data_IF_160033455526
#
_entry.id   IF_160033455526
#
_cell.length_a   1.000
_cell.length_b   1.000
_cell.length_c   1.000
_cell.angle_alpha   90.00
_cell.angle_beta   90.00
_cell.angle_gamma   90.00
#
_symmetry.space_group_name_H-M   'P 1'
#
loop_
_entity.id
_entity.type
_entity.pdbx_description
1 polymer ?
#
# COMPACT_ATOMS: atom_id res chain seq x y z
N UNK A 1 -26.39 -0.28 -25.90
CA UNK A 1 -25.98 -0.02 -24.55
C UNK A 1 -24.67 -1.14 -24.74
N UNK A 2 -22.91 -0.42 -24.19
CA UNK A 2 -21.88 -1.44 -23.61
C UNK A 2 -22.95 -1.99 -22.45
N UNK A 3 -22.13 -3.12 -22.18
CA UNK A 3 -22.18 -4.05 -20.92
C UNK A 3 -22.08 -2.88 -19.60
N UNK A 4 -22.97 -3.47 -18.46
CA UNK A 4 -22.30 -2.78 -17.18
C UNK A 4 -21.46 -3.53 -16.65
N UNK A 5 -20.24 -2.74 -16.32
CA UNK A 5 -19.18 -2.90 -16.00
C UNK A 5 -19.26 -2.87 -13.85
N UNK A 6 -18.76 -3.94 -13.72
CA UNK A 6 -18.79 -4.26 -11.49
C UNK A 6 -17.61 -4.12 -11.28
N UNK A 7 -17.48 -3.45 -10.58
CA UNK A 7 -16.29 -3.34 -9.55
C UNK A 7 -16.45 -4.12 -8.44
N UNK A 8 -15.72 -5.30 -7.91
CA UNK A 8 -16.31 -5.70 -6.47
C UNK A 8 -15.00 -5.90 -5.99
N UNK A 9 -15.36 -4.95 -4.34
CA UNK A 9 -14.61 -3.84 -3.23
C UNK A 9 -14.48 -5.14 -1.91
N UNK A 10 -13.53 -5.58 -1.89
CA UNK A 10 -13.44 -6.89 -0.74
C UNK A 10 -12.39 -5.94 0.51
N UNK A 11 -13.51 -6.84 1.85
CA UNK A 11 -12.94 -5.80 3.14
C UNK A 11 -11.37 -6.40 3.07
N UNK A 12 -10.57 -5.75 4.22
CA UNK A 12 -8.79 -6.27 4.12
C UNK A 12 -8.51 -7.62 5.12
N UNK A 13 -10.14 -7.22 5.93
CA UNK A 13 -10.33 -8.35 7.13
C UNK A 13 -10.82 -9.53 6.46
N UNK A 14 -10.92 -9.84 5.33
CA UNK A 14 -10.90 -11.16 4.44
C UNK A 14 -9.06 -12.02 4.09
N UNK A 15 -9.24 -12.56 4.38
CA UNK A 15 -7.96 -13.40 3.84
C UNK A 15 -8.00 -13.38 2.54
N UNK A 16 -6.58 -13.31 2.73
CA UNK A 16 -5.71 -12.99 1.19
C UNK A 16 -6.24 -14.00 -0.12
N UNK A 17 -6.51 -15.14 0.45
CA UNK A 17 -6.77 -16.27 -0.32
C UNK A 17 -8.15 -16.38 -0.67
N UNK A 18 -8.93 -16.40 0.12
CA UNK A 18 -10.37 -15.85 0.24
C UNK A 18 -11.07 -14.69 -0.58
N UNK A 19 -9.87 -13.54 -0.79
CA UNK A 19 -10.37 -12.09 -1.55
C UNK A 19 -10.02 -12.76 -2.71
N UNK A 20 -8.66 -13.25 -3.23
CA UNK A 20 -8.42 -13.77 -4.56
C UNK A 20 -9.94 -14.85 -5.26
N UNK A 21 -10.51 -15.69 -4.14
CA UNK A 21 -11.36 -16.40 -4.71
C UNK A 21 -12.82 -15.87 -4.83
N UNK A 22 -12.92 -14.72 -4.10
CA UNK A 22 -14.10 -13.82 -4.69
C UNK A 22 -13.99 -13.19 -5.42
N UNK A 23 -12.47 -12.55 -5.82
CA UNK A 23 -12.09 -11.76 -7.25
C UNK A 23 -12.33 -12.22 -8.38
N UNK A 24 -12.43 -13.63 -8.54
CA UNK A 24 -12.19 -14.19 -9.52
C UNK A 24 -13.37 -15.15 -10.16
N UNK A 25 -14.69 -14.28 -9.11
CA UNK A 25 -16.13 -14.79 -9.75
C UNK A 25 -16.55 -13.53 -10.48
N UNK A 26 -16.96 -13.66 -11.51
CA UNK A 26 -17.77 -12.75 -12.42
C UNK A 26 -19.13 -11.68 -11.49
N UNK A 27 -18.88 -10.49 -11.28
CA UNK A 27 -19.68 -9.84 -10.47
C UNK A 27 -21.08 -10.31 -9.69
N UNK A 28 -21.71 -10.59 -11.07
CA UNK A 28 -22.87 -10.91 -11.28
C UNK A 28 -23.35 -12.54 -10.69
N UNK A 29 -22.67 -13.26 -10.85
CA UNK A 29 -22.66 -14.06 -10.05
C UNK A 29 -22.32 -14.24 -8.52
N UNK A 30 -22.01 -13.03 -8.00
CA UNK A 30 -21.88 -13.19 -6.78
C UNK A 30 -23.37 -13.38 -6.01
N UNK A 31 -23.52 -13.77 -4.72
CA UNK A 31 -23.98 -13.63 -3.72
C UNK A 31 -24.52 -11.92 -3.51
N UNK A 32 -25.72 -11.45 -3.31
CA UNK A 32 -25.97 -10.58 -2.94
C UNK A 32 -25.24 -9.94 -1.56
N UNK A 33 -24.56 -9.13 -0.82
CA UNK A 33 -24.11 -8.30 0.00
C UNK A 33 -25.24 -8.53 1.38
N UNK A 34 -26.29 -7.94 0.87
CA UNK A 34 -27.47 -8.15 2.14
C UNK A 34 -28.71 -9.03 1.41
N UNK A 35 -29.34 -9.68 2.15
CA UNK A 35 -30.65 -9.84 1.98
C UNK A 35 -30.67 -11.47 2.03
N UNK A 36 -31.80 -12.01 0.98
CA UNK A 36 -31.41 -13.30 0.75
C UNK A 36 -30.95 -13.88 -0.33
N UNK A 37 -29.88 -14.97 -0.23
CA UNK A 37 -28.85 -15.55 -0.66
C UNK A 37 -29.62 -16.70 -1.23
N UNK A 38 -29.80 -16.64 -2.77
CA UNK A 38 -30.35 -17.79 -3.51
C UNK A 38 -29.70 -19.17 -3.42
N UNK A 39 -30.67 -20.24 -2.83
CA UNK A 39 -30.47 -21.43 -2.74
C UNK A 39 -29.65 -22.29 -3.69
N UNK A 40 -29.57 -21.88 -5.07
CA UNK A 40 -28.90 -21.59 -5.55
C UNK A 40 -28.82 -20.89 -6.78
N UNK A 41 -27.14 -20.81 -7.45
CA UNK A 41 -26.97 -19.29 -8.07
C UNK A 41 -27.45 -20.02 -9.87
N UNK A 42 -27.91 -18.77 -10.65
CA UNK A 42 -28.37 -19.84 -11.61
C UNK A 42 -27.38 -20.08 -12.57
N UNK A 43 -26.03 -20.55 -12.44
CA UNK A 43 -24.83 -21.68 -13.41
C UNK A 43 -24.56 -22.47 -12.60
N UNK A 44 -25.34 -23.40 -11.37
CA UNK A 44 -24.79 -24.28 -10.32
C UNK A 44 -25.63 -25.17 -11.08
N UNK A 45 -26.87 -25.12 -12.23
CA UNK A 45 -27.65 -26.27 -12.66
C UNK A 45 -27.03 -26.86 -13.90
N UNK A 46 -25.80 -26.11 -14.76
CA UNK A 46 -25.19 -26.89 -15.86
C UNK A 46 -24.26 -27.19 -15.23
N UNK A 47 -23.71 -28.40 -15.23
CA UNK A 47 -22.60 -29.08 -14.74
C UNK A 47 -22.01 -29.51 -16.21
N UNK A 48 -20.42 -28.77 -16.57
CA UNK A 48 -19.75 -28.92 -18.01
C UNK A 48 -19.80 -30.30 -18.15
N UNK A 49 -19.53 -30.86 -18.99
CA UNK A 49 -19.82 -32.31 -19.78
C UNK A 49 -18.32 -32.51 -19.29
N UNK A 50 -17.68 -33.96 -19.29
CA UNK A 50 -16.74 -34.70 -19.00
C UNK A 50 -15.65 -34.42 -19.74
N UNK A 51 -16.08 -33.94 -21.15
CA UNK A 51 -14.90 -33.19 -22.62
C UNK A 51 -14.61 -31.75 -22.71
N UNK A 52 -15.30 -30.94 -21.45
CA UNK A 52 -14.91 -29.78 -21.05
C UNK A 52 -14.23 -28.80 -20.25
N UNK A 53 -12.31 -29.20 -20.41
CA UNK A 53 -11.69 -29.01 -18.82
C UNK A 53 -11.61 -27.57 -18.88
N UNK A 54 -12.03 -26.91 -19.79
CA UNK A 54 -11.88 -25.31 -19.75
C UNK A 54 -13.29 -24.81 -18.98
N UNK A 55 -14.18 -25.20 -19.32
CA UNK A 55 -15.78 -25.04 -18.61
C UNK A 55 -15.44 -25.83 -17.07
N UNK A 56 -15.18 -26.85 -17.18
CA UNK A 56 -15.26 -27.42 -15.34
C UNK A 56 -14.05 -27.27 -14.41
N UNK A 57 -13.16 -26.40 -14.94
CA UNK A 57 -11.66 -25.50 -14.08
C UNK A 57 -13.11 -24.45 -13.75
N UNK A 58 -13.35 -23.35 -14.79
CA UNK A 58 -14.23 -22.17 -14.34
C UNK A 58 -15.24 -22.11 -13.26
N UNK A 59 -15.96 -23.89 -13.47
CA UNK A 59 -16.96 -23.93 -12.55
C UNK A 59 -17.05 -23.95 -11.35
N UNK A 60 -15.93 -25.09 -11.27
CA UNK A 60 -14.99 -25.21 -9.86
C UNK A 60 -14.63 -24.02 -9.01
N UNK A 61 -13.82 -22.77 -9.70
CA UNK A 61 -13.76 -21.75 -9.61
C UNK A 61 -14.60 -20.89 -8.99
N UNK A 62 -15.45 -20.48 -9.99
CA UNK A 62 -16.69 -19.67 -9.29
C UNK A 62 -17.44 -20.64 -8.18
N UNK A 63 -17.32 -22.16 -8.13
CA UNK A 63 -18.12 -22.31 -6.92
C UNK A 63 -17.49 -22.25 -6.16
N UNK A 64 -15.97 -22.39 -5.77
CA UNK A 64 -15.24 -22.06 -4.62
C UNK A 64 -15.08 -20.57 -4.07
N UNK A 65 -15.50 -19.04 -5.46
CA UNK A 65 -15.52 -18.19 -4.47
C UNK A 65 -16.99 -17.71 -4.54
N UNK A 66 -17.50 -18.20 -5.01
CA UNK A 66 -19.14 -18.23 -4.44
C UNK A 66 -19.23 -18.70 -3.24
N UNK A 67 -18.99 -19.98 -2.98
CA UNK A 67 -18.89 -20.33 -0.95
C UNK A 67 -18.22 -19.09 -0.46
N UNK A 68 -16.50 -18.88 -0.83
CA UNK A 68 -16.19 -17.61 -0.14
C UNK A 68 -16.92 -16.51 0.05
N UNK A 69 -17.79 -15.88 -0.85
CA UNK A 69 -18.44 -15.22 -0.88
C UNK A 69 -19.43 -15.15 0.35
N UNK A 70 -20.25 -15.99 -0.28
CA UNK A 70 -21.58 -16.34 0.96
C UNK A 70 -20.84 -16.20 2.44
N UNK A 71 -19.22 -17.25 2.71
CA UNK A 71 -18.70 -17.11 3.72
C UNK A 71 -18.96 -16.09 4.96
N UNK A 72 -18.03 -15.10 3.62
CA UNK A 72 -17.42 -13.25 3.97
C UNK A 72 -18.82 -12.72 3.69
N UNK A 73 -19.95 -12.45 3.52
CA UNK A 73 -21.39 -11.98 2.88
C UNK A 73 -20.98 -10.93 3.64
N UNK A 74 -20.92 -9.01 3.52
CA UNK A 74 -20.76 -8.09 3.79
C UNK A 74 -19.51 -7.48 4.25
N UNK A 75 -18.66 -8.63 3.68
CA UNK A 75 -17.37 -7.95 3.53
C UNK A 75 -16.77 -7.88 2.28
N UNK A 76 -17.54 -7.83 1.29
CA UNK A 76 -17.82 -7.76 -0.21
C UNK A 76 -18.80 -6.57 -0.39
N UNK A 77 -18.78 -5.86 -1.51
CA UNK A 77 -19.23 -5.06 -1.76
C UNK A 77 -19.19 -5.11 -3.95
N UNK A 78 -20.28 -5.12 -4.16
CA UNK A 78 -20.08 -5.57 -6.13
C UNK A 78 -21.01 -4.01 -6.16
N UNK A 79 -20.43 -3.29 -7.15
CA UNK A 79 -20.77 -2.12 -7.59
C UNK A 79 -21.02 -1.71 -8.79
N UNK A 80 -21.60 -1.59 -9.29
CA UNK A 80 -21.85 -0.49 -10.90
C UNK A 80 -21.10 -0.15 -11.00
N UNK A 81 -19.68 0.01 -12.05
CA UNK A 81 -18.75 1.12 -12.14
C UNK A 81 -19.81 1.82 -13.38
N UNK A 82 -20.19 3.15 -12.93
CA UNK A 82 -20.95 3.69 -14.25
C UNK A 82 -19.61 4.67 -14.46
N UNK A 83 -19.90 4.90 -15.86
CA UNK A 83 -18.77 6.11 -15.94
C UNK A 83 -19.48 7.90 -15.48
N UNK A 84 -18.97 8.15 -14.44
CA UNK A 84 -19.11 9.33 -13.96
C UNK A 84 -18.96 10.39 -15.33
N UNK A 85 -19.37 11.26 -15.21
CA UNK A 85 -19.58 12.74 -15.82
C UNK A 85 -18.30 13.08 -16.16
N UNK A 86 -17.59 13.87 -17.18
CA UNK A 86 -16.45 14.07 -17.19
C UNK A 86 -16.15 15.35 -16.60
N UNK A 87 -16.78 15.76 -16.10
CA UNK A 87 -16.92 16.54 -14.63
C UNK A 87 -16.08 16.21 -13.33
N UNK A 88 -16.94 15.02 -13.12
CA UNK A 88 -16.28 13.97 -12.17
C UNK A 88 -15.19 13.41 -12.42
N UNK A 89 -14.58 12.90 -13.44
CA UNK A 89 -13.25 12.11 -13.60
C UNK A 89 -11.86 12.47 -13.16
N UNK A 90 -11.40 13.98 -12.93
CA UNK A 90 -10.81 14.61 -11.78
C UNK A 90 -10.59 14.25 -10.97
N UNK A 91 -11.72 14.45 -10.09
CA UNK A 91 -11.74 13.74 -8.19
C UNK A 91 -11.81 12.75 -8.29
N UNK A 92 -12.19 11.63 -9.20
CA UNK A 92 -11.76 10.19 -9.26
C UNK A 92 -10.46 10.11 -9.33
N UNK A 93 -9.39 10.48 -10.72
CA UNK A 93 -8.53 10.38 -10.69
C UNK A 93 -7.44 10.76 -9.34
N UNK A 94 -7.98 11.57 -9.03
CA UNK A 94 -7.11 12.48 -7.24
C UNK A 94 -7.66 11.12 -6.32
N UNK A 95 -8.88 10.60 -5.79
CA UNK A 95 -9.24 9.77 -5.25
C UNK A 95 -8.01 8.60 -5.58
N UNK A 96 -8.51 7.63 -7.01
CA UNK A 96 -7.35 6.38 -7.31
C UNK A 96 -5.51 7.19 -7.21
N UNK A 97 -5.17 8.05 -7.62
CA UNK A 97 -3.62 8.39 -6.97
C UNK A 97 -3.47 8.31 -5.73
N UNK A 98 -4.93 9.03 -4.41
CA UNK A 98 -4.35 8.68 -2.82
C UNK A 98 -4.38 7.28 -3.19
N UNK A 99 -5.29 6.38 -3.24
CA UNK A 99 -5.13 5.10 -3.16
C UNK A 99 -3.90 4.16 -3.15
N UNK A 100 -3.28 4.23 -4.65
CA UNK A 100 -2.59 3.96 -4.96
C UNK A 100 -1.35 4.54 -4.24
N UNK A 101 -0.95 5.76 -3.59
CA UNK A 101 0.00 5.89 -2.86
C UNK A 101 0.01 5.58 -1.73
N UNK A 102 -1.49 5.63 -0.66
CA UNK A 102 -1.67 5.48 0.36
C UNK A 102 -1.14 3.58 0.28
N UNK A 103 -1.31 2.64 -0.67
CA UNK A 103 -1.12 1.43 -0.45
C UNK A 103 0.89 0.81 -0.06
N UNK A 104 1.23 2.06 -0.32
CA UNK A 104 2.94 2.35 -0.21
C UNK A 104 3.31 2.23 1.51
N UNK A 105 2.14 2.68 1.96
CA UNK A 105 2.53 3.12 3.61
C UNK A 105 3.03 2.23 4.35
N UNK A 106 4.07 2.36 5.54
CA UNK A 106 4.41 1.05 6.22
C UNK A 106 3.23 1.11 7.24
N UNK A 107 2.79 2.27 7.58
CA UNK A 107 1.74 2.36 8.84
C UNK A 107 0.48 1.56 8.36
N UNK A 108 -0.01 0.63 8.76
CA UNK A 108 -0.70 -0.56 8.12
C UNK A 108 -2.39 0.46 8.88
N UNK A 109 -2.61 1.12 10.08
CA UNK A 109 -3.73 1.96 10.12
C UNK A 109 -3.74 2.76 9.06
N UNK A 110 -2.73 3.98 9.04
CA UNK A 110 -3.08 5.02 7.87
C UNK A 110 -3.15 4.07 6.85
N UNK A 111 -2.82 3.43 6.33
CA UNK A 111 -3.20 2.77 5.12
C UNK A 111 -4.44 2.51 4.91
N UNK A 112 -4.76 1.80 5.87
CA UNK A 112 -6.51 1.40 5.66
C UNK A 112 -7.32 1.99 6.01
N UNK A 113 -7.18 2.95 6.71
CA UNK A 113 -8.20 4.52 6.96
C UNK A 113 -8.23 5.39 5.67
N UNK A 114 -6.68 5.59 4.92
CA UNK A 114 -6.99 6.04 4.05
C UNK A 114 -7.74 5.20 2.67
N UNK A 115 -7.81 4.08 2.62
CA UNK A 115 -8.21 2.99 1.79
C UNK A 115 -10.23 3.20 2.17
N UNK A 116 -10.56 3.68 3.08
CA UNK A 116 -11.38 3.55 3.57
C UNK A 116 -12.22 4.40 3.04
N UNK A 117 -11.52 5.56 3.58
CA UNK A 117 -12.06 7.52 3.12
C UNK A 117 -12.13 7.41 1.48
N UNK A 118 -11.06 6.62 0.82
CA UNK A 118 -11.49 7.16 -0.70
C UNK A 118 -11.84 6.37 -1.22
N UNK A 119 -13.00 5.11 -0.64
CA UNK A 119 -14.12 3.84 -0.96
C UNK A 119 -15.14 4.80 -0.49
N UNK A 120 -15.63 5.63 0.44
CA UNK A 120 -16.65 6.52 0.94
C UNK A 120 -16.50 8.09 -0.19
N UNK A 121 -15.29 8.07 -0.28
CA UNK A 121 -15.42 9.32 -1.45
C UNK A 121 -15.91 8.79 -2.95
N UNK A 122 -15.88 7.93 -3.26
CA UNK A 122 -15.65 7.28 -4.49
C UNK A 122 -17.26 6.47 -4.59
N UNK A 123 -17.77 6.32 -3.15
CA UNK A 123 -19.20 6.55 -3.46
C UNK A 123 -20.26 7.73 -3.36
N UNK A 124 -19.67 8.67 -2.77
CA UNK A 124 -20.41 9.87 -2.98
C UNK A 124 -20.48 10.70 -3.67
N UNK A 125 -19.30 10.42 -4.93
CA UNK A 125 -18.88 10.83 -6.43
C UNK A 125 -20.35 9.93 -7.37
N UNK A 126 -20.23 8.91 -7.05
CA UNK A 126 -21.13 8.42 -8.11
C UNK A 126 -22.52 8.73 -7.46
N UNK A 127 -22.78 8.29 -6.09
CA UNK A 127 -24.27 9.30 -5.80
C UNK A 127 -24.52 10.25 -6.14
N UNK A 128 -23.84 11.61 -6.65
CA UNK A 128 -23.58 12.49 -7.07
C UNK A 128 -24.26 12.79 -8.55
N UNK A 129 -23.25 12.01 -9.22
CA UNK A 129 -23.97 11.56 -10.89
C UNK A 129 -25.12 11.12 -11.13
N UNK A 130 -25.40 10.09 -9.99
CA UNK A 130 -26.85 9.60 -10.25
C UNK A 130 -28.11 10.55 -9.74
N UNK A 131 -27.31 11.33 -8.68
CA UNK A 131 -28.80 12.28 -8.30
C UNK A 131 -29.04 13.27 -9.37
N UNK A 132 -27.85 13.88 -10.00
CA UNK A 132 -27.72 14.65 -11.05
C UNK A 132 -28.07 14.78 -12.05
N UNK A 133 -28.76 12.56 -12.83
CA UNK A 133 -28.80 12.30 -13.97
C UNK A 133 -30.59 12.26 -13.49
N UNK A 134 -30.79 12.04 -12.74
CA UNK A 134 -32.31 11.39 -11.93
C UNK A 134 -32.89 13.22 -12.06
N UNK A 135 -31.91 14.28 -11.55
CA UNK A 135 -32.71 16.11 -11.72
C UNK A 135 -32.84 15.83 -13.47
N UNK A 136 -31.75 15.67 -13.97
CA UNK A 136 -32.10 16.14 -15.39
C UNK A 136 -33.23 15.31 -16.38
N UNK A 137 -33.46 14.04 -15.64
CA UNK A 137 -34.66 13.25 -16.38
C UNK A 137 -35.68 13.64 -15.97
N UNK A 138 -35.80 14.03 -14.59
CA UNK A 138 -37.30 14.38 -14.06
C UNK A 138 -37.54 15.80 -14.70
N UNK A 139 -36.95 16.53 -15.19
CA UNK A 139 -37.10 18.15 -15.73
C UNK A 139 -37.47 17.55 -17.29
N UNK A 140 -36.76 16.72 -17.54
CA UNK A 140 -37.08 16.96 -19.50
C UNK A 140 -38.57 15.64 -19.60
N UNK A 141 -38.59 15.28 -18.33
CA UNK A 141 -39.87 13.99 -18.63
C UNK A 141 -41.34 14.89 -18.17
N UNK A 142 -40.91 16.05 -17.32
CA UNK A 142 -42.51 16.27 -16.87
C UNK A 142 -42.22 18.03 -16.21
N UNK A 143 -41.60 18.56 -17.61
CA UNK A 143 -41.63 20.53 -17.54
C UNK A 143 -42.69 21.20 -17.07
N UNK A 144 -43.71 20.58 -17.33
CA UNK A 144 -44.87 21.43 -16.49
C UNK A 144 -45.13 21.20 -15.01
N UNK A 145 -44.34 20.26 -14.62
CA UNK A 145 -44.33 20.17 -12.88
C UNK A 145 -42.94 20.47 -12.27
N UNK A 146 -42.64 21.44 -13.18
CA UNK A 146 -40.78 21.54 -12.62
C UNK A 146 -41.21 23.23 -11.91
N UNK A 147 -41.28 22.91 -10.01
CA UNK A 147 -40.36 24.17 -9.37
C UNK A 147 -39.22 24.99 -10.05
N UNK A 148 -39.26 25.79 -10.55
CA UNK A 148 -37.93 26.50 -10.76
C UNK A 148 -37.09 26.70 -9.50
N UNK A 149 -37.50 26.99 -8.54
CA UNK A 149 -37.36 27.35 -6.96
C UNK A 149 -36.84 26.07 -6.14
N UNK A 150 -37.14 25.27 -6.10
CA UNK A 150 -36.91 23.59 -5.81
C UNK A 150 -35.68 23.14 -6.53
N UNK A 151 -36.18 23.32 -8.16
CA UNK A 151 -34.79 22.61 -8.86
C UNK A 151 -33.38 23.63 -8.55
N UNK A 152 -33.50 25.02 -8.24
CA UNK A 152 -32.39 25.81 -7.61
C UNK A 152 -32.22 25.49 -6.44
N UNK A 153 -32.95 25.24 -5.45
CA UNK A 153 -32.06 24.82 -4.31
C UNK A 153 -31.59 23.56 -4.66
N UNK A 154 -32.13 22.41 -5.05
CA UNK A 154 -31.73 21.27 -5.78
C UNK A 154 -30.34 21.05 -5.96
N UNK A 155 -29.60 22.51 -7.05
CA UNK A 155 -28.83 22.11 -7.94
C UNK A 155 -27.69 22.94 -6.64
N UNK A 156 -28.18 24.41 -6.24
CA UNK A 156 -26.87 24.55 -5.07
C UNK A 156 -26.57 23.34 -3.78
N UNK A 157 -27.79 22.70 -3.53
CA UNK A 157 -27.24 20.98 -2.56
C UNK A 157 -26.15 20.70 -3.40
N UNK A 158 -26.40 20.31 -4.44
CA UNK A 158 -25.69 19.31 -5.18
C UNK A 158 -24.36 19.80 -5.21
N UNK A 159 -23.77 21.20 -5.79
CA UNK A 159 -22.95 22.32 -6.04
C UNK A 159 -22.33 22.12 -4.72
N UNK A 160 -22.60 22.45 -3.30
CA UNK A 160 -22.09 21.91 -2.29
C UNK A 160 -21.56 21.05 -1.83
N UNK A 161 -22.35 19.42 -1.68
CA UNK A 161 -21.98 18.40 -1.35
C UNK A 161 -20.70 18.06 -2.52
N UNK A 162 -20.69 18.28 -3.72
CA UNK A 162 -19.50 18.43 -4.48
C UNK A 162 -18.26 18.93 -3.98
N UNK A 163 -18.54 20.51 -3.16
CA UNK A 163 -17.42 21.16 -3.03
C UNK A 163 -17.17 20.61 -1.72
N UNK A 164 -18.06 20.07 -0.65
CA UNK A 164 -17.21 19.01 0.48
C UNK A 164 -16.87 18.12 -0.10
N UNK A 165 -16.69 17.31 -1.26
CA UNK A 165 -16.14 15.94 -1.35
C UNK A 165 -15.01 16.52 -2.13
N UNK A 166 -14.82 18.12 -2.95
CA UNK A 166 -13.08 18.62 -2.84
C UNK A 166 -12.59 18.70 -1.66
N UNK A 167 -12.75 18.57 -1.03
CA UNK A 167 -12.15 19.74 0.47
C UNK A 167 -12.03 18.26 1.15
N UNK A 168 -12.90 17.18 1.48
CA UNK A 168 -12.17 16.39 1.78
C UNK A 168 -11.09 15.52 1.32
N UNK A 169 -11.36 15.11 -0.53
CA UNK A 169 -10.17 14.93 -1.23
C UNK A 169 -8.85 15.30 -0.58
N UNK A 170 -8.81 16.74 -0.83
CA UNK A 170 -7.56 18.07 -0.41
C UNK A 170 -7.23 17.32 0.63
N UNK A 171 -8.06 17.16 1.88
CA UNK A 171 -7.58 16.84 3.19
C UNK A 171 -7.04 15.18 3.08
N UNK A 172 -7.48 14.38 2.77
CA UNK A 172 -6.80 13.22 2.50
C UNK A 172 -5.34 13.20 1.77
N UNK A 173 -5.35 13.58 0.77
CA UNK A 173 -3.88 14.54 0.00
C UNK A 173 -2.93 14.82 1.07
N UNK A 174 -3.03 15.61 1.73
CA UNK A 174 -2.44 16.60 2.95
C UNK A 174 -2.39 15.56 3.99
N UNK A 175 -2.49 14.56 4.41
CA UNK A 175 -2.70 13.50 5.47
C UNK A 175 -1.97 12.75 4.85
N UNK A 176 -2.13 11.81 3.51
CA UNK A 176 -1.28 11.31 2.71
C UNK A 176 0.36 11.86 2.74
N UNK A 177 0.89 12.85 2.28
CA UNK A 177 1.76 13.43 2.23
C UNK A 177 2.48 13.74 3.85
N UNK A 178 1.62 14.19 5.03
CA UNK A 178 2.48 14.02 6.21
C UNK A 178 2.56 12.47 6.36
N UNK A 179 2.21 11.58 6.14
CA UNK A 179 1.85 10.37 6.48
C UNK A 179 3.69 9.57 5.47
N UNK A 180 3.89 9.90 4.32
CA UNK A 180 5.00 9.79 3.46
C UNK A 180 6.27 10.38 4.23
N UNK A 181 6.32 11.74 4.48
CA UNK A 181 7.28 12.57 5.25
C UNK A 181 7.65 11.68 6.76
N UNK A 182 6.73 11.23 7.32
CA UNK A 182 6.98 10.23 8.54
C UNK A 182 7.68 8.93 8.55
N UNK A 183 7.38 8.53 7.36
CA UNK A 183 7.74 7.49 6.58
C UNK A 183 9.48 7.26 6.45
N UNK A 184 9.61 8.22 5.18
CA UNK A 184 10.81 8.61 5.44
C UNK A 184 11.72 9.20 5.96
N UNK A 185 11.46 10.07 6.82
CA UNK A 185 11.85 10.64 8.53
C UNK A 185 11.87 9.05 9.36
N UNK A 186 11.53 8.50 9.48
CA UNK A 186 11.52 6.83 10.14
C UNK A 186 12.87 5.73 9.20
N UNK A 187 12.83 6.49 8.55
CA UNK A 187 13.85 4.80 7.38
C UNK A 187 15.16 6.03 7.19
N UNK A 188 15.35 7.08 7.67
CA UNK A 188 16.25 7.89 7.61
C UNK A 188 17.25 7.58 8.95
N UNK A 189 16.28 7.88 9.70
CA UNK A 189 16.41 7.62 11.06
C UNK A 189 16.95 5.87 11.59
N UNK A 190 16.46 5.12 10.95
CA UNK A 190 16.56 3.92 10.93
C UNK A 190 18.02 3.66 10.12
N UNK A 191 18.45 4.38 8.89
CA UNK A 191 19.73 4.74 8.48
C UNK A 191 20.61 5.17 9.02
N UNK A 192 20.41 5.89 9.70
CA UNK A 192 21.34 6.64 10.72
C UNK A 192 21.84 5.78 11.78
N UNK A 193 20.75 5.28 12.68
CA UNK A 193 21.05 3.98 13.75
C UNK A 193 21.81 2.54 13.21
N UNK A 194 21.72 2.42 12.04
CA UNK A 194 22.83 1.43 11.02
C UNK A 194 23.88 2.02 10.73
N UNK A 195 24.03 2.80 10.52
CA UNK A 195 25.63 2.96 10.14
C UNK A 195 26.79 3.67 11.53
N UNK A 196 26.10 3.78 12.93
CA UNK A 196 26.90 4.36 13.83
C UNK A 196 27.39 3.04 14.25
N UNK A 197 27.33 1.64 14.38
CA UNK A 197 28.10 0.78 14.68
C UNK A 197 29.25 0.37 13.72
N UNK A 198 29.09 0.66 12.45
CA UNK A 198 29.79 0.83 11.61
C UNK A 198 31.14 1.79 11.82
N UNK A 199 30.94 3.26 11.59
CA UNK A 199 31.43 4.21 12.28
C UNK A 199 32.19 3.91 13.13
N UNK A 200 32.03 3.32 14.53
CA UNK A 200 32.23 3.11 15.64
C UNK A 200 33.36 1.95 15.27
N UNK A 201 32.97 0.91 14.37
CA UNK A 201 34.16 -0.15 13.70
C UNK A 201 35.46 0.26 13.00
N UNK A 202 34.97 1.54 12.57
CA UNK A 202 36.10 2.57 11.72
C UNK A 202 36.94 3.21 12.54
N UNK A 203 36.51 3.64 13.24
CA UNK A 203 37.33 4.55 14.77
C UNK A 203 38.37 3.88 15.37
N UNK A 204 37.56 2.69 15.65
CA UNK A 204 38.54 1.48 16.85
C UNK A 204 39.78 0.91 15.74
N UNK A 205 39.07 0.79 14.30
CA UNK A 205 40.63 0.19 13.90
C UNK A 205 41.49 1.45 13.22
N UNK A 206 40.85 2.49 13.36
CA UNK A 206 41.92 3.52 12.80
C UNK A 206 42.86 3.98 14.78
N UNK A 207 41.99 3.56 15.53
CA UNK A 207 43.02 3.95 17.04
C UNK A 207 43.66 2.91 16.70
N UNK A 208 43.16 1.80 16.30
CA UNK A 208 44.52 0.50 16.75
C UNK A 208 45.85 0.69 15.82
N UNK A 209 45.22 0.78 14.56
CA UNK A 209 45.97 1.25 13.21
C UNK A 209 47.81 2.65 13.71
N UNK A 210 46.53 3.55 14.45
CA UNK A 210 47.57 4.55 15.23
C UNK A 210 48.78 4.33 15.97
N UNK A 211 48.36 3.30 16.81
CA UNK A 211 48.61 2.25 18.02
C UNK A 211 50.12 1.65 17.29
N UNK A 212 49.75 0.65 16.52
CA UNK A 212 50.90 0.08 16.33
C UNK A 212 52.00 1.00 15.26
N UNK A 213 51.20 1.70 14.91
CA UNK A 213 52.18 3.04 13.44
C UNK A 213 53.33 3.61 15.06
N UNK A 214 52.72 3.94 16.08
CA UNK A 214 53.78 4.54 17.00
C UNK A 214 54.46 3.64 17.67
N UNK A 215 54.05 2.09 18.21
CA UNK A 215 54.52 1.07 18.52
C UNK A 215 55.91 1.22 17.70
N UNK A 216 55.88 0.82 16.44
CA UNK A 216 57.00 0.72 15.63
C UNK A 216 58.24 2.08 15.29
N UNK A 217 57.64 3.42 15.69
CA UNK A 217 58.14 4.09 15.55
C UNK A 217 59.54 4.16 17.04
N UNK A 218 58.53 3.92 18.12
CA UNK A 218 59.58 3.85 19.40
C UNK A 218 60.74 2.34 18.77
N UNK A 219 60.00 1.30 18.42
CA UNK A 219 61.57 0.39 18.19
C UNK A 219 62.48 0.94 17.52
N UNK A 220 62.48 1.84 16.79
CA UNK A 220 63.29 2.48 15.26
C UNK A 220 64.57 3.80 16.28
N UNK A 221 63.65 3.97 17.53
CA UNK A 221 64.74 4.58 18.38
C UNK A 221 64.98 3.63 19.72
N UNK A 222 65.39 2.93 20.13
CA UNK A 222 66.15 2.45 20.61
C UNK A 222 67.67 1.93 19.97
N UNK A 223 68.61 2.52 20.57
CA UNK A 223 69.60 2.52 20.65
C UNK A 223 70.17 0.90 20.71
N UNK A 224 70.86 0.31 19.61
CA UNK A 224 71.30 -0.99 19.79
C UNK A 224 72.63 -0.95 20.21
N UNK A 225 72.13 -1.49 21.87
CA UNK A 225 73.31 -1.62 22.90
C UNK A 225 74.78 -2.43 21.84
N UNK A 226 75.36 -1.57 21.26
CA UNK A 226 76.75 -2.67 20.49
C UNK A 226 77.44 -3.15 22.25
N UNK A 227 77.22 -4.39 22.45
CA UNK A 227 77.87 -4.63 23.58
C UNK A 227 79.27 -5.38 22.71
N UNK A 228 79.83 -4.44 22.83
CA UNK A 228 81.43 -4.65 22.68
C UNK A 228 82.21 -5.27 24.01
N UNK A 229 82.16 -6.28 23.42
CA UNK A 229 83.30 -7.40 24.53
C UNK A 229 84.32 -7.05 24.31
N UNK A 230 85.43 -6.00 25.47
CA UNK A 230 87.02 -6.12 25.58
C UNK A 230 87.53 -7.35 25.17
N UNK A 231 88.44 -7.62 24.53
CA UNK A 231 89.37 -8.85 24.16
C UNK A 231 90.43 -8.90 25.61
N UNK A 232 90.49 -10.05 25.53
CA UNK A 232 90.85 -10.90 27.19
C UNK A 232 92.61 -10.27 26.58
N UNK A 233 93.12 -10.04 27.71
CA UNK A 233 94.66 -10.04 28.21
C UNK A 233 95.13 -11.22 27.60
N UNK A 234 96.34 -11.58 27.24
CA UNK A 234 97.43 -12.22 27.15
C UNK A 234 97.93 -12.88 28.46
N UNK A 235 97.37 -14.57 28.65
CA UNK A 235 98.18 -14.97 29.47
C UNK A 235 99.68 -15.16 29.73
N UNK A 236 100.46 -14.26 29.81
CA UNK A 236 102.20 -15.14 30.27
C UNK A 236 102.13 -16.44 31.52
N UNK A 237 102.97 -17.27 30.75
CA UNK A 237 103.27 -18.45 31.37
C UNK A 237 104.64 -17.90 31.93
N UNK A 238 105.28 -18.20 33.44
CA UNK A 238 106.42 -18.08 33.82
C UNK A 238 107.20 -19.77 33.89
N UNK A 239 108.28 -20.24 33.22
CA UNK A 239 108.71 -21.15 33.13
C UNK A 239 109.92 -21.58 34.31
N UNK A 240 110.13 -22.47 34.55
CA UNK A 240 110.30 -22.94 36.17
C UNK A 240 111.93 -22.68 36.54
N UNK A 241 112.19 -22.75 37.62
CA UNK A 241 113.06 -23.63 38.80
C UNK A 241 112.94 -24.75 39.44
#
# INVERSE_FOLDING_TARGET
MPAPQYRVTIDPSVPASQAALIAGVPPELLPPAHGNVPARPAWAGKRPGLFDRGESYRWLCYREGYAAAVTYRGRYQVEEVRELPDDLKPLQARIAAVTEAGASLRDEETRLTLAAEARALTQLLARHAELSERSHTLNASTPALADPAADHVFRDRLTAALKAVEDRISHIEDALQTARASDLADAEAAQRAAAVPEAQQLNDDALDLLARASAGSLATHLPRQHTSHPPAPPTTSPEPN
#
